data_IF_838932370227
#
_entry.id   IF_838932370227
#
_cell.length_a   1.000
_cell.length_b   1.000
_cell.length_c   1.000
_cell.angle_alpha   90.00
_cell.angle_beta   90.00
_cell.angle_gamma   90.00
#
_symmetry.space_group_name_H-M   'P 1'
#
loop_
_entity.id
_entity.type
_entity.pdbx_description
1 polymer ?
#
# COMPACT_ATOMS: atom_id res chain seq x y z
N UNK A 1 4.68 -41.05 -6.67
CA UNK A 1 4.26 -40.31 -8.17
C UNK A 1 5.40 -39.10 -8.41
N UNK A 2 5.63 -39.15 -9.13
CA UNK A 2 6.84 -37.77 -9.53
C UNK A 2 5.86 -36.51 -9.77
N UNK A 3 6.59 -35.83 -9.09
CA UNK A 3 5.88 -34.43 -8.76
C UNK A 3 6.49 -33.95 -10.39
N UNK A 4 5.55 -33.69 -11.20
CA UNK A 4 5.71 -33.10 -12.65
C UNK A 4 6.43 -31.66 -12.47
N UNK A 5 7.85 -31.51 -13.01
CA UNK A 5 8.95 -30.26 -12.44
C UNK A 5 8.55 -29.34 -13.00
N UNK A 6 7.48 -29.40 -13.98
CA UNK A 6 7.02 -28.04 -14.61
C UNK A 6 6.04 -27.75 -13.50
N UNK A 7 5.26 -28.71 -12.73
CA UNK A 7 4.33 -27.97 -12.24
C UNK A 7 4.37 -27.42 -10.90
N UNK A 8 6.11 -27.73 -10.27
CA UNK A 8 6.84 -26.80 -9.41
C UNK A 8 7.29 -25.82 -9.91
N UNK A 9 7.42 -26.06 -10.57
CA UNK A 9 8.38 -24.33 -10.90
C UNK A 9 7.17 -23.32 -11.17
N UNK A 10 6.02 -23.77 -11.53
CA UNK A 10 4.87 -22.74 -11.97
C UNK A 10 4.40 -22.63 -10.17
N UNK A 11 4.24 -23.83 -9.65
CA UNK A 11 3.91 -22.91 -7.55
C UNK A 11 5.00 -22.22 -7.50
N UNK A 12 6.03 -22.19 -7.30
CA UNK A 12 7.05 -21.83 -6.92
C UNK A 12 6.75 -20.05 -7.51
N UNK A 13 6.58 -20.14 -8.76
CA UNK A 13 6.51 -18.53 -9.29
C UNK A 13 5.30 -18.33 -8.84
N UNK A 14 3.83 -18.78 -9.11
CA UNK A 14 3.05 -18.50 -7.96
C UNK A 14 3.34 -17.54 -6.27
N UNK A 15 3.95 -18.66 -5.67
CA UNK A 15 4.29 -18.25 -4.13
C UNK A 15 4.89 -16.95 -4.33
N UNK A 16 5.46 -16.65 -5.15
CA UNK A 16 6.11 -15.03 -5.31
C UNK A 16 5.84 -14.37 -5.97
N UNK A 17 5.01 -14.32 -7.04
CA UNK A 17 3.77 -13.73 -7.44
C UNK A 17 2.91 -13.04 -5.95
N UNK A 18 2.43 -13.66 -4.98
CA UNK A 18 1.59 -13.89 -3.85
C UNK A 18 2.52 -12.91 -2.84
N UNK A 19 3.70 -13.19 -2.41
CA UNK A 19 4.63 -13.04 -1.35
C UNK A 19 5.09 -11.01 -1.92
N UNK A 20 4.86 -10.86 -2.94
CA UNK A 20 4.94 -9.44 -3.83
C UNK A 20 3.67 -8.75 -3.83
N UNK A 21 2.53 -9.39 -4.06
CA UNK A 21 1.42 -9.00 -3.88
C UNK A 21 1.03 -8.54 -2.51
N UNK A 22 1.34 -9.49 -1.31
CA UNK A 22 1.10 -9.34 -0.01
C UNK A 22 2.30 -7.86 0.40
N UNK A 23 3.60 -7.91 0.13
CA UNK A 23 4.31 -6.54 0.32
C UNK A 23 3.68 -5.29 -0.16
N UNK A 24 2.80 -4.90 -1.38
CA UNK A 24 2.48 -3.76 -1.69
C UNK A 24 1.62 -3.50 -0.88
N UNK A 25 0.68 -4.99 -0.04
CA UNK A 25 -0.46 -4.62 0.53
C UNK A 25 0.04 -4.30 1.70
N UNK A 26 1.34 -5.16 2.42
CA UNK A 26 1.54 -4.35 3.57
C UNK A 26 2.19 -3.13 3.69
N UNK A 27 2.35 -2.42 2.65
CA UNK A 27 2.91 -0.83 2.20
C UNK A 27 1.44 0.10 2.57
N UNK A 28 0.51 -0.28 1.50
CA UNK A 28 -0.82 0.57 1.68
C UNK A 28 -0.98 0.64 2.69
N UNK A 29 -1.42 -0.31 3.92
CA UNK A 29 -1.64 -0.47 5.33
C UNK A 29 -0.55 0.29 6.00
N UNK A 30 0.26 0.80 6.08
CA UNK A 30 1.22 1.60 6.42
C UNK A 30 0.84 2.81 6.43
N UNK A 31 0.64 2.95 4.94
CA UNK A 31 0.12 4.80 4.36
C UNK A 31 -1.22 5.10 5.49
N UNK A 32 -2.04 3.79 5.15
CA UNK A 32 -3.46 4.46 5.50
C UNK A 32 -3.71 4.20 7.17
N UNK A 33 -2.62 3.77 7.62
CA UNK A 33 -2.73 4.21 9.01
C UNK A 33 -1.76 5.40 9.42
N UNK A 34 -0.92 5.63 8.72
CA UNK A 34 -0.61 7.25 8.96
C UNK A 34 -1.25 8.34 8.30
N UNK A 35 -1.97 8.05 7.59
CA UNK A 35 -3.41 9.25 6.70
C UNK A 35 -4.39 9.09 8.39
N UNK A 36 -4.73 8.03 8.96
CA UNK A 36 -5.50 8.08 10.51
C UNK A 36 -5.02 8.79 11.30
N UNK A 37 -3.86 9.01 11.64
CA UNK A 37 -2.77 9.04 12.77
C UNK A 37 -2.76 10.85 12.14
N UNK A 38 -2.89 11.02 11.00
CA UNK A 38 -2.80 12.43 10.25
C UNK A 38 -4.09 13.47 10.79
N UNK A 39 -5.52 12.45 10.91
CA UNK A 39 -6.26 12.83 10.94
C UNK A 39 -6.71 13.10 12.57
N UNK A 40 -6.16 12.16 12.84
CA UNK A 40 -6.54 12.02 14.67
C UNK A 40 -6.06 12.91 15.15
N UNK A 41 -4.72 13.89 15.08
CA UNK A 41 -3.99 14.28 15.54
C UNK A 41 -4.93 15.49 14.28
N UNK A 42 -5.36 15.65 13.28
CA UNK A 42 -5.99 17.40 13.19
C UNK A 42 -7.19 17.38 14.24
N UNK A 43 -7.87 16.23 14.66
CA UNK A 43 -9.01 16.38 15.44
C UNK A 43 -8.59 16.70 16.36
N UNK A 44 -7.76 16.08 17.65
CA UNK A 44 -7.13 17.04 18.97
C UNK A 44 -6.86 18.34 18.81
N UNK A 45 -6.07 19.47 17.78
CA UNK A 45 -5.90 20.41 17.85
C UNK A 45 -6.24 21.51 17.29
N UNK A 46 -6.89 22.55 17.99
CA UNK A 46 -6.98 23.95 17.10
C UNK A 46 -5.99 24.32 15.91
N UNK A 47 -6.03 24.05 15.02
CA UNK A 47 -5.43 25.04 13.95
C UNK A 47 -5.53 26.15 13.18
N UNK A 48 -4.23 26.69 13.13
CA UNK A 48 -4.28 28.04 12.24
C UNK A 48 -4.16 27.39 10.38
N UNK A 49 -4.64 28.08 9.48
CA UNK A 49 -4.54 28.07 8.47
C UNK A 49 -3.21 27.18 7.66
N UNK A 50 -1.95 27.94 8.53
CA UNK A 50 -0.79 27.07 7.58
C UNK A 50 -1.04 25.78 8.20
N UNK A 51 -0.84 25.02 9.48
CA UNK A 51 -1.01 23.94 10.06
C UNK A 51 -1.79 22.63 8.80
N UNK A 52 -2.63 23.55 9.03
CA UNK A 52 -4.43 22.73 8.25
C UNK A 52 -3.38 22.29 6.98
N UNK A 53 -2.97 23.62 5.82
CA UNK A 53 -2.09 23.25 4.66
C UNK A 53 -1.16 22.64 4.32
N UNK A 54 -0.29 22.33 5.97
CA UNK A 54 0.57 21.53 5.78
C UNK A 54 0.24 20.14 5.80
N UNK A 55 -0.71 20.24 6.58
CA UNK A 55 -1.30 18.13 7.22
C UNK A 55 -2.29 17.85 6.03
N UNK A 56 -3.07 18.62 5.01
CA UNK A 56 -3.35 18.22 4.05
C UNK A 56 -2.18 18.20 2.95
N UNK A 57 -0.87 18.83 2.83
CA UNK A 57 0.17 18.17 1.85
C UNK A 57 0.66 17.03 2.01
N UNK A 58 0.97 16.44 3.48
CA UNK A 58 1.55 15.30 3.99
C UNK A 58 -0.24 14.15 3.40
N UNK A 59 -1.53 14.35 3.61
CA UNK A 59 -2.67 13.68 3.30
C UNK A 59 -2.03 13.41 1.90
N UNK A 60 -2.21 14.45 0.74
CA UNK A 60 -2.32 13.95 -0.15
C UNK A 60 -0.93 13.29 -1.20
N UNK A 61 0.16 13.91 -0.58
CA UNK A 61 1.27 12.89 -0.83
C UNK A 61 0.81 11.13 -0.20
N UNK A 62 0.52 10.60 0.54
CA UNK A 62 0.46 9.79 1.58
C UNK A 62 -1.24 9.04 -0.12
N UNK A 63 -1.79 9.70 -0.14
CA UNK A 63 -2.92 9.11 -1.14
C UNK A 63 -2.48 9.21 -2.38
N UNK A 64 -1.74 9.67 -3.02
CA UNK A 64 -0.68 9.73 -4.49
C UNK A 64 0.61 8.27 -4.38
N UNK A 65 1.47 7.62 -2.80
CA UNK A 65 1.64 6.86 -2.68
C UNK A 65 0.42 5.51 -2.73
N UNK A 66 -0.87 5.50 -2.26
CA UNK A 66 -1.28 4.53 -2.08
C UNK A 66 -1.95 4.25 -3.68
N UNK A 67 -2.34 4.83 -4.01
CA UNK A 67 -2.78 5.01 -5.53
C UNK A 67 -1.53 4.89 -6.63
N UNK A 68 -0.37 4.86 -6.29
CA UNK A 68 0.33 3.82 -7.38
C UNK A 68 0.74 3.05 -6.60
N UNK A 69 0.66 2.27 -5.63
CA UNK A 69 0.72 0.92 -5.33
C UNK A 69 -0.19 0.36 -5.46
N UNK A 70 -1.58 0.60 -5.25
CA UNK A 70 -2.99 -0.11 -5.88
C UNK A 70 -2.75 0.19 -7.79
N UNK A 71 -2.31 0.55 -8.47
CA UNK A 71 -2.11 0.44 -9.37
C UNK A 71 -0.69 -0.74 -10.11
N UNK A 72 -0.03 -0.80 -9.33
CA UNK A 72 1.07 -1.69 -8.97
C UNK A 72 0.33 -3.12 -8.87
N UNK A 73 -0.34 -3.05 -8.03
CA UNK A 73 -1.40 -4.57 -7.53
C UNK A 73 -2.34 -4.72 -9.22
N UNK A 74 -3.07 -4.20 -9.86
CA UNK A 74 -3.91 -4.66 -10.56
C UNK A 74 -3.24 -4.46 -12.00
N UNK A 75 -1.92 -4.15 -12.62
CA UNK A 75 -1.11 -4.22 -13.15
C UNK A 75 -0.83 -5.97 -13.21
N UNK A 76 -0.65 -6.94 -12.57
CA UNK A 76 0.24 -7.65 -12.34
C UNK A 76 -1.25 -9.10 -11.89
N UNK A 77 -2.07 -8.69 -12.97
CA UNK A 77 -3.22 -9.87 -13.31
C UNK A 77 -2.81 -10.85 -14.67
N UNK A 78 -2.06 -11.92 -14.47
CA UNK A 78 -1.54 -12.54 -15.89
C UNK A 78 -2.38 -13.52 -16.37
#
# INVERSE_FOLDING_TARGET
>A
MDKDPQLKEFLEQQIQWCKSQDHILEEIDIKLYEMKRIAEYALEHEFNSEKAKKLNGQLNELINEVHCLEKQLRTIVH
#
